data_IF_693156112089
#
_entry.id   IF_693156112089
#
_cell.length_a   1.000
_cell.length_b   1.000
_cell.length_c   1.000
_cell.angle_alpha   90.00
_cell.angle_beta   90.00
_cell.angle_gamma   90.00
#
_symmetry.space_group_name_H-M   'P 1'
#
loop_
_entity.id
_entity.type
_entity.pdbx_description
1 polymer ?
#
# COMPACT_ATOMS: atom_id res chain seq x y z
N UNK A 1 -25.08 1.45 13.83
CA UNK A 1 -23.74 1.52 12.73
C UNK A 1 -23.33 0.53 13.71
N UNK A 2 -21.78 0.12 12.73
CA UNK A 2 -20.67 -0.69 13.59
C UNK A 2 -19.31 -0.14 13.82
N UNK A 3 -18.48 -0.42 14.05
CA UNK A 3 -17.28 0.00 14.19
C UNK A 3 -16.49 0.66 12.67
N UNK A 4 -16.26 1.62 12.26
CA UNK A 4 -16.21 2.34 11.09
C UNK A 4 -14.63 3.20 11.23
N UNK A 5 -13.80 2.87 9.79
CA UNK A 5 -12.89 3.47 9.77
C UNK A 5 -12.94 4.51 7.99
N UNK A 6 -13.20 5.82 8.55
CA UNK A 6 -13.57 6.66 7.32
C UNK A 6 -12.00 6.77 6.79
N UNK A 7 -12.09 6.61 5.30
CA UNK A 7 -11.06 6.99 4.66
C UNK A 7 -10.93 8.46 3.67
N UNK A 8 -9.70 8.92 3.59
CA UNK A 8 -9.62 10.34 2.97
C UNK A 8 -8.72 10.03 2.09
N UNK A 9 -8.83 10.12 0.96
CA UNK A 9 -8.20 9.80 -0.54
C UNK A 9 -8.61 10.80 -1.71
N UNK A 10 -8.33 12.28 -1.60
CA UNK A 10 -8.46 13.64 -2.83
C UNK A 10 -7.70 12.96 -4.06
N UNK A 11 -7.17 12.04 -4.03
CA UNK A 11 -6.38 12.10 -5.37
C UNK A 11 -7.03 11.00 -5.96
N UNK A 12 -7.83 10.37 -5.73
CA UNK A 12 -9.38 9.11 -6.22
C UNK A 12 -10.36 9.74 -6.50
N UNK A 13 -10.97 10.74 -5.21
CA UNK A 13 -12.30 10.97 -4.98
C UNK A 13 -12.47 12.14 -5.26
N UNK A 14 -11.98 13.19 -5.41
CA UNK A 14 -11.57 14.47 -6.25
C UNK A 14 -12.38 15.38 -4.91
N UNK A 15 -12.11 15.04 -4.14
CA UNK A 15 -12.90 15.97 -2.82
C UNK A 15 -11.80 15.39 -1.53
N UNK A 16 -11.46 16.47 -0.69
CA UNK A 16 -10.59 15.89 0.62
C UNK A 16 -11.85 16.42 2.21
N UNK A 17 -11.60 15.56 2.56
CA UNK A 17 -12.43 15.13 3.71
C UNK A 17 -11.67 16.34 4.72
N UNK A 18 -12.55 17.26 5.29
CA UNK A 18 -11.63 18.61 5.89
C UNK A 18 -11.69 18.18 7.19
N UNK A 19 -10.84 18.35 8.14
CA UNK A 19 -10.26 18.51 9.69
C UNK A 19 -11.92 18.17 10.63
N UNK A 20 -12.84 19.48 10.13
CA UNK A 20 -13.82 19.81 11.06
C UNK A 20 -14.52 18.69 10.91
N UNK A 21 -14.71 18.22 9.49
CA UNK A 21 -15.60 17.02 9.11
C UNK A 21 -15.20 15.22 10.16
N UNK A 22 -14.20 15.40 10.49
CA UNK A 22 -13.69 14.53 10.64
C UNK A 22 -13.51 14.48 12.20
N UNK A 23 -13.77 15.69 12.86
CA UNK A 23 -13.78 16.03 14.25
C UNK A 23 -15.63 16.06 15.10
N UNK A 24 -16.07 16.20 13.93
CA UNK A 24 -17.28 15.96 14.28
C UNK A 24 -17.89 14.49 14.47
N UNK A 25 -17.41 14.01 13.60
CA UNK A 25 -17.81 12.31 13.19
C UNK A 25 -17.09 11.95 14.38
N UNK A 26 -16.01 11.78 14.73
CA UNK A 26 -14.97 11.56 16.30
C UNK A 26 -15.76 11.02 17.31
N UNK A 27 -16.80 11.98 17.59
CA UNK A 27 -17.78 11.94 18.86
C UNK A 27 -18.27 10.69 18.56
N UNK A 28 -19.05 10.45 17.22
CA UNK A 28 -19.58 8.66 17.43
C UNK A 28 -18.66 7.59 18.09
N UNK A 29 -18.75 6.35 18.95
CA UNK A 29 -18.41 5.91 19.25
C UNK A 29 -18.48 4.27 18.44
N UNK A 30 -18.89 4.40 17.59
CA UNK A 30 -18.69 3.47 16.23
C UNK A 30 -17.40 4.15 15.38
N UNK A 31 -16.94 5.16 15.48
CA UNK A 31 -15.86 5.34 14.76
C UNK A 31 -14.44 4.93 15.00
N UNK A 32 -13.74 4.39 14.47
CA UNK A 32 -12.41 3.64 14.86
C UNK A 32 -11.47 4.61 14.36
N UNK A 33 -11.98 5.38 13.34
CA UNK A 33 -10.40 5.84 13.17
C UNK A 33 -10.25 6.36 11.62
N UNK A 34 -9.25 6.95 11.09
CA UNK A 34 -8.90 7.60 9.31
C UNK A 34 -7.91 6.97 9.01
N UNK A 35 -8.07 6.13 8.06
CA UNK A 35 -7.33 5.64 6.70
C UNK A 35 -7.14 7.25 6.10
N UNK A 36 -5.63 7.78 6.38
CA UNK A 36 -5.38 8.90 5.69
C UNK A 36 -3.63 8.69 4.80
N UNK A 37 -4.82 9.45 3.84
CA UNK A 37 -3.85 10.03 2.44
C UNK A 37 -2.90 11.44 1.86
N UNK A 38 -4.07 12.02 2.45
CA UNK A 38 -3.45 13.31 2.42
C UNK A 38 -1.87 13.72 2.79
N UNK A 39 -1.49 13.36 3.70
CA UNK A 39 0.30 13.15 4.61
C UNK A 39 0.34 13.33 5.79
N UNK A 40 1.58 12.93 6.07
CA UNK A 40 2.14 12.90 7.45
C UNK A 40 1.70 13.98 8.63
N UNK A 41 1.67 15.25 7.84
CA UNK A 41 1.15 16.43 8.96
C UNK A 41 -0.43 16.30 8.83
N UNK A 42 -1.15 16.11 8.35
CA UNK A 42 -2.46 15.84 8.31
C UNK A 42 -2.67 14.56 9.77
N UNK A 43 -2.42 13.79 9.75
CA UNK A 43 -1.72 12.56 10.25
C UNK A 43 -1.47 12.84 12.02
N UNK A 44 -0.47 13.97 11.78
CA UNK A 44 -0.08 14.55 13.28
C UNK A 44 -1.40 15.14 14.06
N UNK A 45 -2.10 16.23 12.85
CA UNK A 45 -3.18 16.89 13.50
C UNK A 45 -4.23 16.07 14.15
N UNK A 46 -4.58 15.22 13.63
CA UNK A 46 -5.38 14.24 13.79
C UNK A 46 -4.85 13.60 15.39
N UNK A 47 -3.78 12.64 15.04
CA UNK A 47 -2.88 12.21 16.38
C UNK A 47 -2.69 13.14 17.70
N UNK A 48 -2.44 14.12 17.35
CA UNK A 48 -2.74 15.06 18.73
C UNK A 48 -4.11 15.73 18.99
N UNK A 49 -4.79 15.55 18.18
CA UNK A 49 -6.44 15.32 18.84
C UNK A 49 -6.82 14.18 19.42
N UNK A 50 -5.92 12.75 19.70
CA UNK A 50 -6.72 11.37 20.06
C UNK A 50 -7.01 10.49 18.94
N UNK A 51 -7.29 10.90 17.81
CA UNK A 51 -8.19 10.53 16.75
C UNK A 51 -7.08 9.04 16.45
N UNK A 52 -7.11 8.03 16.47
CA UNK A 52 -7.31 6.97 15.50
C UNK A 52 -6.60 7.15 13.92
N UNK A 53 -5.54 7.07 13.67
CA UNK A 53 -4.94 7.22 12.63
C UNK A 53 -4.61 5.66 11.57
N UNK A 54 -4.45 5.33 10.68
CA UNK A 54 -3.45 4.59 9.70
C UNK A 54 -3.13 4.92 8.65
N UNK A 55 -2.08 5.28 8.10
CA UNK A 55 -1.39 5.63 6.85
C UNK A 55 -2.31 4.78 5.98
N UNK A 56 -2.39 5.84 4.89
CA UNK A 56 -2.27 4.90 3.27
C UNK A 56 -1.77 4.89 2.58
N UNK A 57 -0.17 5.43 3.00
CA UNK A 57 0.63 5.72 2.00
C UNK A 57 1.90 5.38 2.36
N UNK A 58 1.96 3.87 1.59
CA UNK A 58 3.33 2.91 2.25
C UNK A 58 4.30 3.55 2.07
N UNK A 59 4.91 4.92 1.16
CA UNK A 59 6.31 5.49 1.40
C UNK A 59 6.42 6.47 2.76
N UNK A 60 5.14 6.78 3.08
CA UNK A 60 5.52 7.88 4.20
C UNK A 60 4.84 6.91 5.41
N UNK A 61 4.50 5.55 5.91
CA UNK A 61 3.89 4.80 6.86
C UNK A 61 4.93 4.66 8.37
N UNK A 62 5.78 4.58 8.03
CA UNK A 62 7.55 4.31 8.95
C UNK A 62 7.54 5.58 9.69
N UNK A 63 7.48 6.96 8.73
CA UNK A 63 7.21 7.60 9.63
C UNK A 63 6.20 8.29 10.22
N UNK A 64 5.25 8.44 9.52
CA UNK A 64 3.60 7.98 9.72
C UNK A 64 3.76 7.75 11.38
N UNK A 65 4.14 6.73 11.55
CA UNK A 65 3.71 5.74 12.59
C UNK A 65 5.17 5.89 13.76
N UNK A 66 6.45 6.14 13.51
CA UNK A 66 7.35 6.21 14.45
C UNK A 66 7.38 8.10 14.79
N UNK A 67 6.63 8.92 14.23
CA UNK A 67 7.41 10.85 14.05
C UNK A 67 6.07 11.21 14.34
N UNK A 68 4.60 10.65 13.63
CA UNK A 68 3.83 11.85 13.62
C UNK A 68 2.12 10.92 14.40
N UNK A 69 2.60 9.96 15.23
CA UNK A 69 1.41 9.05 15.95
C UNK A 69 0.36 8.56 15.16
N UNK A 70 0.87 7.74 14.22
CA UNK A 70 -0.14 6.74 13.59
C UNK A 70 -0.03 5.62 14.35
N UNK A 71 -1.41 4.69 14.30
CA UNK A 71 -1.35 3.54 14.63
C UNK A 71 -1.03 2.72 13.99
N UNK A 72 -0.77 2.73 12.86
CA UNK A 72 -0.52 1.91 12.11
C UNK A 72 -0.02 2.31 10.80
N UNK A 73 -0.42 1.10 9.66
CA UNK A 73 -0.79 1.07 8.09
C UNK A 73 -1.65 0.55 7.42
N UNK A 74 -2.83 0.79 6.89
CA UNK A 74 -3.57 0.12 5.79
C UNK A 74 -2.79 -0.15 3.96
N UNK A 75 -1.73 -0.61 3.96
CA UNK A 75 -1.10 -1.33 3.03
C UNK A 75 -0.96 -1.78 2.16
N UNK A 76 -0.53 -1.55 0.42
CA UNK A 76 -0.46 -2.47 -0.60
C UNK A 76 0.43 -3.26 -0.62
N UNK A 77 1.66 -2.87 -0.27
CA UNK A 77 2.87 -3.56 -0.42
C UNK A 77 3.02 -4.43 0.62
N UNK A 78 2.09 -4.43 1.21
CA UNK A 78 2.10 -6.33 2.63
C UNK A 78 1.29 -7.37 2.21
N UNK A 79 0.90 -7.00 1.00
CA UNK A 79 0.68 -8.05 0.23
C UNK A 79 1.61 -8.87 -1.04
N UNK A 80 2.65 -8.29 -0.66
CA UNK A 80 3.69 -8.62 -1.12
C UNK A 80 4.94 -9.21 -0.39
N UNK A 81 5.48 -8.21 0.97
CA UNK A 81 6.26 -8.17 1.74
C UNK A 81 5.48 -8.26 3.40
N UNK A 82 4.91 -9.06 3.56
CA UNK A 82 3.85 -9.01 5.14
C UNK A 82 5.04 -9.09 6.02
N UNK A 83 5.77 -10.07 6.14
CA UNK A 83 7.06 -10.29 7.30
C UNK A 83 7.83 -8.72 7.44
N UNK A 84 7.88 -8.09 6.44
CA UNK A 84 8.78 -6.72 6.06
C UNK A 84 8.09 -5.65 6.77
N UNK A 85 6.92 -5.44 6.49
CA UNK A 85 5.89 -4.68 6.45
C UNK A 85 5.19 -4.54 8.12
N UNK A 86 5.43 -6.00 9.10
CA UNK A 86 5.31 -6.14 9.98
C UNK A 86 6.36 -5.40 11.09
N UNK A 87 7.77 -5.78 10.41
CA UNK A 87 8.51 -5.31 11.00
C UNK A 87 8.98 -3.75 11.49
N UNK A 88 8.31 -3.28 10.42
CA UNK A 88 8.42 -1.82 9.79
C UNK A 88 7.24 -0.86 11.05
N UNK A 89 6.36 -1.57 11.59
CA UNK A 89 5.07 -1.24 12.15
C UNK A 89 4.86 -1.69 13.80
N UNK A 90 6.18 -2.52 13.91
CA UNK A 90 6.15 -2.80 15.88
C UNK A 90 7.54 -3.14 16.08
N UNK A 91 8.54 -3.46 15.14
CA UNK A 91 9.95 -3.53 16.03
C UNK A 91 10.65 -2.37 15.77
N UNK A 92 10.15 -1.20 15.93
CA UNK A 92 10.74 0.17 15.95
C UNK A 92 10.74 0.94 14.91
N UNK A 93 11.80 2.01 15.19
CA UNK A 93 12.12 2.90 13.96
C UNK A 93 13.03 2.37 13.27
N UNK A 94 13.18 2.28 11.92
CA UNK A 94 13.62 0.96 11.63
C UNK A 94 14.24 2.13 10.20
N UNK A 95 15.19 3.63 10.13
CA UNK A 95 15.40 3.80 8.39
C UNK A 95 15.55 3.10 7.42
N UNK A 96 16.90 1.96 8.12
CA UNK A 96 17.52 1.32 6.81
C UNK A 96 16.57 0.47 6.08
N UNK A 97 15.48 -0.57 6.70
CA UNK A 97 14.68 -1.26 6.43
C UNK A 97 13.50 -0.43 5.49
N UNK A 98 13.34 0.53 5.95
CA UNK A 98 12.48 1.74 5.30
C UNK A 98 12.93 2.06 4.10
N UNK A 99 13.93 2.69 3.62
CA UNK A 99 14.80 3.15 2.70
C UNK A 99 15.07 1.46 1.70
N UNK A 100 15.69 0.59 2.29
CA UNK A 100 15.87 -0.80 1.54
C UNK A 100 14.15 -1.27 0.75
N UNK A 101 12.88 -0.67 1.11
CA UNK A 101 11.62 -1.35 0.65
C UNK A 101 11.39 -0.05 0.01
N UNK A 102 12.04 1.37 -0.54
CA UNK A 102 11.44 2.19 -1.55
C UNK A 102 11.05 2.39 -2.76
N UNK A 103 12.08 1.41 -3.16
CA UNK A 103 12.16 0.67 -4.58
C UNK A 103 11.73 0.38 -5.28
N UNK A 104 10.77 -0.71 -4.04
CA UNK A 104 9.21 -1.10 -4.19
C UNK A 104 8.27 -0.66 -4.19
N UNK A 105 8.11 0.08 -3.08
CA UNK A 105 6.96 0.86 -2.90
C UNK A 105 7.01 1.79 -4.14
N UNK A 106 7.96 2.46 -4.94
CA UNK A 106 7.95 3.26 -6.05
C UNK A 106 7.66 2.71 -6.83
N UNK A 107 8.16 0.89 -7.22
CA UNK A 107 7.21 0.74 -8.27
C UNK A 107 5.81 0.06 -8.42
N UNK A 108 5.82 -0.14 -7.11
CA UNK A 108 3.99 -0.45 -7.12
C UNK A 108 3.09 0.51 -7.75
N UNK A 109 3.44 1.95 -7.51
CA UNK A 109 2.95 2.99 -7.07
C UNK A 109 3.55 3.64 -8.64
N UNK A 110 4.22 3.18 -9.60
CA UNK A 110 4.41 3.77 -10.98
C UNK A 110 3.18 3.92 -12.13
N UNK A 111 2.32 3.24 -11.66
CA UNK A 111 0.87 3.29 -12.32
C UNK A 111 -0.11 3.15 -11.20
N UNK A 112 -1.32 3.93 -11.08
CA UNK A 112 -2.25 3.61 -10.64
C UNK A 112 -2.39 2.36 -9.92
N UNK A 113 -2.16 1.83 -8.57
CA UNK A 113 -3.26 0.96 -8.01
C UNK A 113 -4.63 0.90 -7.88
N UNK A 114 -4.43 -1.00 -8.70
CA UNK A 114 -3.62 -2.22 -8.53
C UNK A 114 -2.92 -2.48 -9.58
N UNK A 115 -2.67 -1.70 -11.21
CA UNK A 115 -1.68 -2.33 -11.64
C UNK A 115 -0.33 -2.95 -11.35
N UNK A 116 0.41 -2.48 -10.50
CA UNK A 116 1.56 -2.66 -10.28
C UNK A 116 1.88 -4.42 -9.01
N UNK A 117 0.55 -3.63 -8.64
CA UNK A 117 0.51 -5.28 -7.23
C UNK A 117 0.25 -6.08 -8.25
N UNK A 118 -1.31 -6.33 -9.23
CA UNK A 118 -1.57 -7.54 -9.88
C UNK A 118 -0.54 -7.75 -10.62
N UNK A 119 0.16 -7.20 -11.13
CA UNK A 119 1.60 -7.44 -11.65
C UNK A 119 2.63 -8.31 -10.98
N UNK A 120 2.90 -7.87 -10.18
CA UNK A 120 4.11 -8.60 -9.26
C UNK A 120 3.32 -9.59 -8.73
N UNK A 121 2.05 -10.17 -8.38
CA UNK A 121 1.61 -11.12 -7.96
C UNK A 121 1.61 -12.56 -8.78
N UNK A 122 1.56 -11.93 -10.25
CA UNK A 122 1.30 -12.72 -11.03
C UNK A 122 2.76 -13.51 -11.42
N UNK A 123 4.06 -12.38 -11.72
CA UNK A 123 4.93 -12.52 -11.76
C UNK A 123 5.65 -13.75 -10.65
N UNK A 124 5.16 -13.65 -9.50
CA UNK A 124 5.48 -14.60 -8.34
C UNK A 124 4.60 -15.70 -8.06
N UNK A 125 3.51 -15.99 -9.04
CA UNK A 125 2.83 -16.84 -9.94
C UNK A 125 1.82 -17.41 -8.80
N UNK A 126 1.52 -16.51 -7.87
CA UNK A 126 0.30 -16.82 -6.64
C UNK A 126 -0.65 -16.35 -6.86
N UNK A 127 -0.85 -15.59 -8.20
CA UNK A 127 -2.48 -15.48 -8.61
C UNK A 127 -2.27 -15.62 -10.13
N UNK A 128 -3.44 -15.85 -11.01
CA UNK A 128 -3.37 -15.90 -12.42
C UNK A 128 -3.43 -14.01 -12.82
N UNK A 129 -2.19 -14.61 -13.72
CA UNK A 129 -2.37 -13.24 -14.71
C UNK A 129 -3.29 -12.82 -15.38
N UNK A 130 -4.40 -12.64 -14.99
CA UNK A 130 -5.72 -12.28 -15.26
C UNK A 130 -5.74 -10.73 -14.60
N UNK A 131 -6.34 -9.67 -15.73
CA UNK A 131 -6.84 -8.54 -14.88
C UNK A 131 -8.68 -8.15 -15.68
N UNK A 132 -9.02 -7.96 -14.86
CA UNK A 132 -10.28 -7.37 -15.07
C UNK A 132 -10.06 -5.50 -15.29
N UNK A 133 -10.91 -5.59 -16.93
CA UNK A 133 -10.62 -3.97 -17.37
C UNK A 133 -11.23 -3.25 -16.41
N UNK A 134 -11.12 -1.84 -16.08
CA UNK A 134 -10.03 -1.30 -17.11
C UNK A 134 -8.22 -1.46 -16.82
N UNK A 135 -8.04 -2.05 -15.81
CA UNK A 135 -6.81 -2.38 -15.27
C UNK A 135 -5.76 -3.09 -16.57
N UNK A 136 -4.14 -2.78 -17.15
CA UNK A 136 -3.84 -4.00 -17.77
C UNK A 136 -2.65 -4.07 -16.90
N UNK A 137 -1.97 -4.91 -17.11
CA UNK A 137 -0.45 -5.06 -16.82
C UNK A 137 0.36 -4.11 -16.99
N UNK A 138 1.41 -4.14 -16.07
CA UNK A 138 2.76 -2.79 -16.76
C UNK A 138 3.39 -4.07 -17.62
N UNK A 139 4.23 -2.79 -18.27
CA UNK A 139 4.87 -3.55 -19.76
C UNK A 139 6.18 -3.99 -19.07
N UNK A 140 6.96 -4.78 -20.22
CA UNK A 140 7.96 -5.46 -20.14
C UNK A 140 9.16 -5.35 -19.29
N UNK A 141 9.73 -3.89 -19.73
CA UNK A 141 10.50 -3.54 -18.76
C UNK A 141 10.54 -2.96 -17.88
N UNK A 142 9.02 -2.74 -17.05
CA UNK A 142 8.79 -2.79 -15.43
C UNK A 142 8.67 -4.19 -14.73
N UNK A 143 8.36 -4.89 -15.92
CA UNK A 143 8.25 -6.88 -15.33
C UNK A 143 9.55 -7.22 -14.79
N UNK A 144 10.68 -6.70 -15.83
CA UNK A 144 12.06 -7.26 -16.09
C UNK A 144 12.68 -6.06 -14.70
N UNK A 145 12.09 -5.23 -14.25
CA UNK A 145 12.54 -4.59 -12.93
C UNK A 145 12.26 -5.17 -11.79
N UNK A 146 11.19 -5.47 -11.61
CA UNK A 146 10.61 -6.54 -10.47
C UNK A 146 11.37 -7.39 -9.99
N UNK A 147 11.77 -8.02 -11.15
CA UNK A 147 12.77 -9.34 -11.10
C UNK A 147 14.23 -8.64 -10.09
N UNK A 148 14.28 -7.70 -10.52
CA UNK A 148 15.88 -7.14 -9.75
C UNK A 148 15.56 -6.48 -8.56
N UNK A 149 14.34 -6.20 -8.23
CA UNK A 149 14.00 -5.68 -6.64
C UNK A 149 13.48 -7.07 -6.12
N UNK A 150 13.06 -7.66 -6.64
CA UNK A 150 13.05 -9.20 -5.72
C UNK A 150 14.18 -9.39 -5.19
N UNK A 151 15.08 -9.56 -6.27
CA UNK A 151 16.38 -10.22 -6.19
C UNK A 151 17.14 -9.56 -4.98
N UNK A 152 17.13 -8.17 -4.94
CA UNK A 152 17.88 -7.05 -4.18
C UNK A 152 17.34 -7.10 -2.52
N UNK A 153 16.01 -7.30 -2.70
CA UNK A 153 15.46 -7.40 -1.18
C UNK A 153 15.78 -9.00 -0.83
N UNK A 154 15.58 -9.43 -1.48
CA UNK A 154 15.98 -11.51 -1.31
C UNK A 154 14.59 -12.13 -1.30
N UNK A 155 14.11 -12.92 -1.95
CA UNK A 155 12.85 -13.90 -2.53
C UNK A 155 12.36 -14.49 -1.29
N UNK A 156 13.09 -14.93 -0.29
CA UNK A 156 12.56 -15.36 0.84
C UNK A 156 11.56 -14.71 1.93
N UNK A 157 11.89 -13.20 1.53
CA UNK A 157 10.62 -12.24 1.97
C UNK A 157 9.18 -12.14 1.30
N UNK A 158 9.42 -12.30 -0.29
CA UNK A 158 7.75 -12.43 -0.75
C UNK A 158 7.01 -13.08 -0.37
N UNK A 159 6.16 -13.14 -0.56
CA UNK A 159 5.04 -14.21 -0.61
C UNK A 159 4.84 -15.18 -1.53
N UNK A 160 4.41 -16.54 -1.35
CA UNK A 160 4.84 -17.74 -2.43
C UNK A 160 6.16 -18.21 -2.21
N UNK A 161 5.84 -19.16 -3.19
CA UNK A 161 7.42 -20.35 -3.32
C UNK A 161 7.92 -20.40 -4.71
N UNK A 162 7.45 -20.01 -5.53
CA UNK A 162 7.58 -20.36 -7.09
C UNK A 162 8.89 -18.73 -7.22
N UNK A 163 9.49 -19.74 -8.02
CA UNK A 163 10.61 -18.30 -8.60
C UNK A 163 9.59 -16.97 -9.35
N UNK A 164 10.24 -16.37 -9.20
CA UNK A 164 9.88 -14.79 -9.61
C UNK A 164 10.03 -15.25 -11.16
N UNK A 165 9.08 -14.90 -12.38
CA UNK A 165 9.35 -14.59 -13.54
C UNK A 165 8.79 -13.34 -14.26
N UNK A 166 9.53 -12.90 -15.33
CA UNK A 166 9.01 -11.74 -16.07
C UNK A 166 7.61 -11.42 -16.43
N UNK A 167 6.99 -13.12 -16.88
CA UNK A 167 6.72 -13.19 -17.57
C UNK A 167 6.09 -12.45 -19.29
N UNK A 168 5.96 -12.80 -19.87
CA UNK A 168 5.57 -12.70 -21.44
C UNK A 168 4.34 -11.68 -21.69
N UNK A 169 3.95 -10.97 -22.78
CA UNK A 169 2.58 -10.13 -22.94
C UNK A 169 1.61 -11.20 -23.33
N UNK A 170 1.71 -11.86 -23.83
CA UNK A 170 0.76 -12.70 -24.49
C UNK A 170 0.56 -14.12 -23.05
N UNK A 171 0.63 -13.99 -21.86
CA UNK A 171 0.67 -15.10 -20.65
C UNK A 171 -0.59 -13.72 -19.99
N UNK A 172 -1.09 -12.46 -20.25
CA UNK A 172 -1.61 -12.00 -19.62
C UNK A 172 -3.17 -11.78 -20.32
N UNK A 173 -4.34 -12.24 -19.69
CA UNK A 173 -5.88 -12.26 -20.28
C UNK A 173 -6.46 -11.07 -19.49
N UNK A 174 -6.74 -10.57 -20.47
CA UNK A 174 -7.61 -9.19 -20.26
C UNK A 174 -9.11 -8.97 -20.29
N UNK A 175 -9.81 -9.21 -19.32
CA UNK A 175 -11.27 -9.72 -19.26
C UNK A 175 -12.24 -8.32 -19.29
N UNK A 176 -12.98 -7.63 -20.31
CA UNK A 176 -13.90 -6.75 -19.96
C UNK A 176 -15.06 -7.01 -19.76
N UNK A 177 -15.61 -8.71 -20.12
CA UNK A 177 -17.02 -9.09 -19.31
C UNK A 177 -16.87 -10.13 -18.70
N UNK A 178 -17.25 -10.24 -17.19
CA UNK A 178 -16.96 -11.20 -16.10
C UNK A 178 -17.88 -11.04 -14.84
#
# INVERSE_FOLDING_TARGET
MGPTIIYNVPSRTGQDIPPQVIHEISHDANMAGVKECVGNDTVKDYADKGIVIWSGNDNECHDARWGYGATGVISVTSNLVPGLFHKLMFDGKNPLLNEKLMPLIDWLFCEPNPIGLNTALAQLGVIRPVFRLPYVPLPLAKRVEFVKIVQSIGREFFVGDKDVQVLDDDDFLLVGRY
#
